data_IF_506076523410
#
_entry.id   IF_506076523410
#
_cell.length_a   1.000
_cell.length_b   1.000
_cell.length_c   1.000
_cell.angle_alpha   90.00
_cell.angle_beta   90.00
_cell.angle_gamma   90.00
#
_symmetry.space_group_name_H-M   'P 1'
#
loop_
_entity.id
_entity.type
_entity.pdbx_description
1 polymer ?
#
# COMPACT_ATOMS: atom_id res chain seq x y z
N UNK A 1 -2.28 6.21 -16.43
CA UNK A 1 -2.15 5.80 -15.22
C UNK A 1 -0.85 5.53 -14.53
N UNK A 2 -0.41 6.37 -13.19
CA UNK A 2 1.11 6.11 -12.73
C UNK A 2 1.18 4.74 -12.47
N UNK A 3 3.11 4.53 -12.82
CA UNK A 3 3.54 3.38 -12.75
C UNK A 3 3.53 3.20 -11.15
N UNK A 4 3.80 3.81 -10.20
CA UNK A 4 4.12 3.88 -8.71
C UNK A 4 2.63 2.92 -7.87
N UNK A 5 1.33 3.52 -8.63
CA UNK A 5 0.32 2.89 -8.10
C UNK A 5 -0.22 1.42 -9.20
N UNK A 6 0.54 1.21 -10.21
CA UNK A 6 0.42 -0.65 -10.58
C UNK A 6 1.20 -1.28 -9.62
N UNK A 7 2.39 -1.03 -9.13
CA UNK A 7 3.74 -1.11 -8.33
C UNK A 7 3.12 -1.51 -7.13
N UNK A 8 2.10 -0.56 -6.36
CA UNK A 8 1.47 -0.57 -5.08
C UNK A 8 0.56 -1.75 -5.15
N UNK A 9 -0.50 -1.46 -6.22
CA UNK A 9 -1.13 -2.55 -6.08
C UNK A 9 -0.71 -4.31 -6.09
N UNK A 10 0.51 -4.14 -7.26
CA UNK A 10 1.05 -5.36 -7.29
C UNK A 10 1.34 -6.10 -6.33
N UNK A 11 2.11 -4.87 -5.65
CA UNK A 11 2.59 -5.17 -4.01
C UNK A 11 1.72 -5.55 -2.86
N UNK A 12 0.28 -5.46 -3.17
CA UNK A 12 -0.70 -5.40 -1.70
C UNK A 12 -0.89 -6.79 -2.26
N UNK A 13 -1.33 -7.20 -3.71
CA UNK A 13 -2.01 -8.19 -4.22
C UNK A 13 -0.82 -9.30 -3.94
N UNK A 14 0.30 -9.34 -4.01
CA UNK A 14 1.35 -10.63 -4.07
C UNK A 14 2.23 -10.67 -2.91
N UNK A 15 2.52 -9.16 -2.49
CA UNK A 15 3.59 -9.73 -1.03
C UNK A 15 2.69 -9.58 0.84
N UNK A 16 1.35 -9.20 0.41
CA UNK A 16 0.39 -8.81 1.47
C UNK A 16 -0.76 -9.47 1.27
N UNK A 17 -1.53 -9.88 0.23
CA UNK A 17 -2.45 -10.94 -0.11
C UNK A 17 -3.58 -10.41 0.06
N UNK A 18 -3.71 -8.60 -0.16
CA UNK A 18 -4.81 -8.11 0.25
C UNK A 18 -5.38 -8.70 -1.31
N UNK A 19 -6.78 -8.32 -0.83
CA UNK A 19 -8.37 -8.29 -1.49
C UNK A 19 -8.04 -7.77 -3.19
N UNK A 20 -7.79 -7.97 -4.12
CA UNK A 20 -8.17 -6.95 -5.10
C UNK A 20 -9.30 -5.91 -5.51
N UNK A 21 -9.92 -6.47 -4.66
CA UNK A 21 -11.77 -6.30 -4.74
C UNK A 21 -11.70 -4.54 -3.54
N UNK A 22 -10.86 -4.79 -2.61
CA UNK A 22 -10.44 -3.97 -1.46
C UNK A 22 -9.11 -2.82 -1.80
N UNK A 23 -8.48 -3.14 -2.97
CA UNK A 23 -7.57 -2.18 -3.43
C UNK A 23 -8.22 -1.00 -3.84
N UNK A 24 -9.01 -1.00 -5.06
CA UNK A 24 -9.84 0.31 -5.66
C UNK A 24 -9.99 1.63 -4.63
N UNK A 25 -10.87 0.38 -4.10
CA UNK A 25 -11.85 1.45 -2.89
C UNK A 25 -10.92 2.53 -1.80
N UNK A 26 -9.61 1.42 -1.48
CA UNK A 26 -8.26 2.11 -0.50
C UNK A 26 -7.93 3.09 -1.13
N UNK A 27 -7.52 2.61 -2.49
CA UNK A 27 -6.32 3.85 -3.10
C UNK A 27 -7.12 4.99 -3.32
N UNK A 28 -8.83 4.93 -3.67
CA UNK A 28 -9.57 5.87 -4.12
C UNK A 28 -9.55 6.71 -2.64
N UNK A 29 -9.62 6.12 -1.41
CA UNK A 29 -9.85 7.10 0.00
C UNK A 29 -8.28 8.00 0.24
N UNK A 30 -7.41 7.05 0.00
CA UNK A 30 -6.15 7.94 -0.11
C UNK A 30 -5.57 8.86 -0.73
N UNK A 31 -5.66 9.76 -1.18
CA UNK A 31 -4.98 11.20 -1.59
C UNK A 31 -3.57 10.99 -1.28
N UNK A 32 -3.19 10.50 0.15
CA UNK A 32 -1.89 10.63 0.31
C UNK A 32 -1.89 9.13 0.23
N UNK A 33 -0.58 8.46 -0.40
CA UNK A 33 -0.29 7.03 0.10
C UNK A 33 0.58 7.11 1.46
N UNK A 34 0.91 7.76 1.92
CA UNK A 34 1.32 7.42 3.83
C UNK A 34 0.64 7.57 4.57
N UNK A 35 -0.72 7.16 4.07
CA UNK A 35 -2.08 7.61 4.87
C UNK A 35 -2.49 5.92 4.62
N UNK A 36 -2.53 5.34 2.97
CA UNK A 36 -2.80 3.69 3.13
C UNK A 36 -2.20 2.39 3.82
N UNK A 37 -0.79 2.96 4.67
CA UNK A 37 -0.70 1.58 5.56
C UNK A 37 -1.85 1.53 6.68
N UNK A 38 -2.02 2.96 7.20
CA UNK A 38 -3.03 3.02 8.37
C UNK A 38 -4.58 2.69 8.23
N UNK A 39 -4.78 2.99 6.74
CA UNK A 39 -6.36 2.50 6.32
C UNK A 39 -6.15 1.09 6.15
N UNK A 40 -5.33 0.46 5.57
CA UNK A 40 -5.16 -0.88 5.40
C UNK A 40 -5.36 -1.45 6.57
N UNK A 41 -4.22 -0.96 7.67
CA UNK A 41 -4.99 -1.46 8.88
C UNK A 41 -6.05 -1.73 9.48
N UNK A 42 -6.25 -0.47 9.83
CA UNK A 42 -7.72 -0.22 9.86
C UNK A 42 -9.14 -0.84 9.24
N UNK A 43 -9.09 -1.22 8.36
CA UNK A 43 -9.83 -1.93 7.49
C UNK A 43 -9.75 -3.80 8.43
N UNK A 44 -8.48 -4.17 8.74
CA UNK A 44 -7.93 -5.32 8.79
C UNK A 44 -7.56 -6.48 7.58
N UNK A 45 -7.37 -5.67 6.67
CA UNK A 45 -6.76 -6.24 5.40
C UNK A 45 -5.16 -6.34 5.41
N UNK A 46 -4.40 -5.82 6.97
CA UNK A 46 -3.12 -6.43 6.67
C UNK A 46 -3.02 -6.93 8.28
N UNK A 47 -1.84 -6.99 8.22
CA UNK A 47 -1.28 -7.88 9.91
C UNK A 47 -0.37 -6.33 10.36
N UNK A 48 -0.03 -6.94 11.48
CA UNK A 48 1.15 -5.76 12.21
C UNK A 48 2.35 -5.66 11.43
N UNK A 49 2.90 -7.37 10.89
CA UNK A 49 3.94 -7.39 10.31
C UNK A 49 4.26 -6.74 9.09
N UNK A 50 2.88 -6.93 8.25
CA UNK A 50 2.69 -6.48 7.06
C UNK A 50 2.66 -5.17 7.16
N UNK A 51 1.88 -3.98 7.90
CA UNK A 51 2.11 -2.75 7.71
C UNK A 51 3.19 -2.52 7.75
N UNK A 52 4.13 -2.94 8.53
CA UNK A 52 5.49 -2.39 8.85
C UNK A 52 6.65 -2.87 7.38
N UNK A 53 6.54 -3.68 6.76
CA UNK A 53 6.46 -4.51 5.12
C UNK A 53 6.02 -3.18 4.56
N UNK A 54 5.36 -2.73 4.24
CA UNK A 54 4.43 -1.72 3.44
C UNK A 54 4.97 -0.26 3.93
N UNK A 55 5.27 0.37 5.00
CA UNK A 55 5.87 0.72 5.43
C UNK A 55 7.47 1.29 4.89
N UNK A 56 8.32 -0.14 5.36
CA UNK A 56 9.54 -0.19 4.32
C UNK A 56 9.29 0.39 2.71
N UNK A 57 8.57 -0.31 2.08
CA UNK A 57 8.14 -0.36 0.69
C UNK A 57 8.33 1.10 0.56
N UNK A 58 7.20 1.62 1.31
CA UNK A 58 6.62 3.45 1.01
C UNK A 58 8.04 4.43 1.37
N UNK A 59 8.91 4.13 1.98
CA UNK A 59 10.17 4.50 2.33
C UNK A 59 10.85 4.42 0.93
N UNK A 60 11.03 2.81 0.49
CA UNK A 60 12.19 2.95 -0.51
C UNK A 60 11.79 3.61 -1.89
N UNK A 61 10.23 3.88 -1.78
CA UNK A 61 9.87 4.19 -3.44
C UNK A 61 9.85 6.00 -3.06
N UNK A 62 9.99 6.22 -1.69
CA UNK A 62 9.68 8.10 -1.57
C UNK A 62 11.18 8.17 -1.43
N UNK A 63 12.15 7.43 -1.17
CA UNK A 63 13.50 7.80 -1.24
C UNK A 63 14.28 7.23 -2.55
N UNK A 64 13.81 7.94 -3.83
CA UNK A 64 14.71 8.40 -4.95
C UNK A 64 14.97 10.00 -4.72
N UNK A 65 15.90 10.26 -4.13
CA UNK A 65 16.61 11.05 -4.34
C UNK A 65 18.64 11.26 -3.89
N UNK A 66 18.77 11.02 -4.86
CA UNK A 66 20.53 10.74 -5.10
C UNK A 66 20.77 10.85 -6.28
#
# INVERSE_FOLDING_TARGET
MDLRTAQLTQFLKEELAVPADSIPQVLEQCKNLNRLPVVLWQKKLVTLAQLDRLFIWLERFSTQVA
#
